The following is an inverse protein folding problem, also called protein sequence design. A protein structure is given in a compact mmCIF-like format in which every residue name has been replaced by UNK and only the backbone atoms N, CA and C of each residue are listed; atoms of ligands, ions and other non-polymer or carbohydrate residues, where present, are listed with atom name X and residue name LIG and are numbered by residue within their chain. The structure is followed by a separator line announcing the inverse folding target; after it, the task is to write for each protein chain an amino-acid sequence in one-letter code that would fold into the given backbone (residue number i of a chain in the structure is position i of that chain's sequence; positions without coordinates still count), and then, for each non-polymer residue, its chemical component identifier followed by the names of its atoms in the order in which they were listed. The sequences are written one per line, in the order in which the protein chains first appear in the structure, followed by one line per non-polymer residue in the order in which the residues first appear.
data_IF_658195198273
#
_entry.id   IF_658195198273
#
_cell.length_a   1.000
_cell.length_b   1.000
_cell.length_c   1.000
_cell.angle_alpha   90.00
_cell.angle_beta   90.00
_cell.angle_gamma   90.00
#
_symmetry.space_group_name_H-M   'P 1'
#
loop_
_entity.id
_entity.type
_entity.pdbx_description
1 polymer ?
#
# COMPACT_ATOMS: atom_id res chain seq x y z
N UNK A 1 91.93 -35.14 22.72
CA UNK A 1 90.76 -34.89 23.60
C UNK A 1 90.20 -33.31 22.97
N UNK A 2 89.13 -32.87 22.63
CA UNK A 2 88.78 -31.78 22.33
C UNK A 2 89.69 -30.94 21.62
N UNK A 3 89.10 -30.67 19.81
CA UNK A 3 88.59 -28.72 19.94
C UNK A 3 87.53 -29.14 19.01
N UNK A 4 86.32 -28.25 19.24
CA UNK A 4 85.07 -27.81 18.36
C UNK A 4 85.55 -27.25 17.53
N UNK A 5 84.60 -27.42 16.06
CA UNK A 5 84.61 -26.87 15.09
C UNK A 5 83.44 -25.82 15.30
N UNK A 6 84.11 -24.43 15.02
CA UNK A 6 83.23 -23.51 15.07
C UNK A 6 83.25 -23.07 13.99
N UNK A 7 81.57 -23.38 13.50
CA UNK A 7 81.09 -22.57 12.25
C UNK A 7 79.99 -21.64 12.36
N UNK A 8 80.63 -20.08 12.01
CA UNK A 8 79.87 -18.40 12.31
C UNK A 8 78.55 -18.90 10.65
N UNK A 9 77.98 -19.17 11.50
CA UNK A 9 76.11 -19.24 9.87
C UNK A 9 75.78 -18.13 10.52
N UNK A 10 75.50 -17.52 9.33
CA UNK A 10 74.60 -15.87 8.94
C UNK A 10 72.95 -16.59 9.44
N UNK A 11 72.28 -15.07 9.85
CA UNK A 11 71.03 -15.00 10.34
C UNK A 11 70.42 -15.05 8.67
N UNK A 12 69.19 -15.99 8.37
CA UNK A 12 69.04 -15.19 7.37
C UNK A 12 66.95 -15.05 7.53
N UNK A 13 66.44 -14.16 7.78
CA UNK A 13 65.14 -13.53 7.52
C UNK A 13 64.38 -13.64 6.12
N UNK A 14 63.28 -15.10 5.87
CA UNK A 14 61.90 -14.58 4.62
C UNK A 14 61.14 -15.73 5.00
N UNK A 15 60.38 -15.71 5.24
CA UNK A 15 58.88 -14.70 5.39
C UNK A 15 57.66 -15.22 5.00
N UNK A 16 56.14 -15.69 5.96
CA UNK A 16 55.56 -16.08 5.57
C UNK A 16 54.61 -15.71 4.30
N UNK A 17 54.46 -16.69 3.34
CA UNK A 17 53.56 -16.50 1.94
C UNK A 17 52.57 -17.31 2.29
N UNK A 18 51.25 -16.66 2.91
CA UNK A 18 49.99 -17.39 3.32
C UNK A 18 49.30 -17.29 1.71
N UNK A 19 49.02 -18.14 1.32
CA UNK A 19 48.45 -18.13 -0.14
C UNK A 19 46.81 -17.32 -0.06
N UNK A 20 46.43 -16.43 0.35
CA UNK A 20 45.01 -15.93 0.22
C UNK A 20 43.97 -15.96 -1.26
N UNK A 21 43.51 -17.11 -1.34
CA UNK A 21 42.55 -17.07 -2.48
C UNK A 21 41.48 -15.75 -2.38
N UNK A 22 41.58 -15.63 -3.80
CA UNK A 22 40.87 -14.41 -3.82
C UNK A 22 39.14 -15.18 -4.56
N UNK A 23 38.44 -14.95 -3.21
CA UNK A 23 37.00 -15.26 -3.32
C UNK A 23 36.35 -13.97 -4.33
N UNK A 24 35.60 -13.78 -5.51
CA UNK A 24 35.50 -13.13 -6.64
C UNK A 24 33.88 -13.40 -6.20
N UNK A 25 33.42 -12.20 -5.35
CA UNK A 25 32.21 -11.92 -4.32
C UNK A 25 31.18 -11.74 -5.77
N UNK A 26 30.61 -12.26 -6.49
CA UNK A 26 29.62 -11.54 -8.00
C UNK A 26 28.74 -10.40 -7.02
N UNK A 27 28.78 -9.17 -7.40
CA UNK A 27 27.58 -8.37 -6.33
C UNK A 27 26.12 -8.91 -7.15
N UNK A 28 25.79 -9.33 -5.92
CA UNK A 28 24.50 -9.29 -6.00
C UNK A 28 23.75 -8.42 -6.32
N UNK A 29 23.11 -8.29 -7.72
CA UNK A 29 22.24 -8.03 -8.48
C UNK A 29 21.07 -7.62 -7.00
N UNK A 30 21.13 -6.09 -6.64
CA UNK A 30 19.79 -5.74 -5.74
C UNK A 30 18.54 -5.49 -6.53
N UNK A 31 17.84 -7.10 -6.43
CA UNK A 31 16.41 -7.01 -7.27
C UNK A 31 16.04 -5.54 -6.25
N UNK A 32 15.82 -4.28 -6.97
CA UNK A 32 14.92 -3.50 -6.64
C UNK A 32 13.75 -4.09 -6.03
N UNK A 33 13.63 -4.61 -4.73
CA UNK A 33 12.49 -4.90 -3.95
C UNK A 33 11.66 -3.83 -4.57
N UNK A 34 10.33 -5.15 -5.56
CA UNK A 34 8.88 -4.19 -5.75
C UNK A 34 8.60 -3.77 -4.29
N UNK A 35 8.86 -2.68 -3.49
CA UNK A 35 8.06 -1.91 -2.76
C UNK A 35 7.24 -2.25 -3.56
N UNK A 36 5.97 -3.14 -2.43
CA UNK A 36 4.74 -3.04 -2.63
C UNK A 36 3.85 -1.90 -2.77
N UNK A 37 3.86 -1.49 -3.35
CA UNK A 37 3.22 -0.02 -3.31
C UNK A 37 2.44 0.08 -3.00
N UNK A 38 2.08 0.63 -1.73
CA UNK A 38 0.66 0.67 -1.04
C UNK A 38 -0.04 1.63 -1.72
N UNK A 39 -1.23 1.65 -2.37
CA UNK A 39 -1.62 2.80 -3.36
C UNK A 39 -2.71 3.14 -2.13
N UNK A 40 -3.03 3.54 -1.72
CA UNK A 40 -4.49 4.60 -0.52
C UNK A 40 -5.03 5.64 -1.18
N UNK A 41 -6.14 5.53 -1.94
CA UNK A 41 -6.45 6.65 -2.73
C UNK A 41 -7.37 7.96 -2.09
N UNK A 42 -6.78 8.60 -1.93
CA UNK A 42 -7.51 9.96 -1.33
C UNK A 42 -8.82 10.49 -2.00
N UNK A 43 -10.16 9.62 -0.81
CA UNK A 43 -11.22 10.69 -1.44
C UNK A 43 -11.79 11.68 -1.60
N UNK A 44 -11.96 12.40 -2.68
CA UNK A 44 -12.32 13.46 -2.70
C UNK A 44 -13.69 14.08 -2.80
N UNK A 45 -14.75 12.75 -3.14
CA UNK A 45 -15.91 12.99 -3.06
C UNK A 45 -16.73 11.42 -2.92
N UNK A 46 -17.12 11.51 -1.55
CA UNK A 46 -17.73 12.43 -0.58
C UNK A 46 -17.78 13.01 0.72
N UNK A 47 -17.35 14.56 0.62
CA UNK A 47 -16.67 15.57 1.97
C UNK A 47 -17.74 14.97 3.27
N UNK A 48 -17.28 16.24 3.89
CA UNK A 48 -18.13 16.99 4.97
C UNK A 48 -19.35 17.20 4.58
N UNK A 49 -19.54 17.95 3.35
CA UNK A 49 -20.85 18.91 2.84
C UNK A 49 -21.74 18.15 2.36
N UNK A 50 -20.88 16.61 1.54
CA UNK A 50 -22.20 16.17 0.60
C UNK A 50 -23.22 15.04 1.54
N UNK A 51 -23.99 15.69 0.93
CA UNK A 51 -25.53 14.90 0.73
C UNK A 51 -26.27 13.83 -0.04
N UNK A 52 -26.51 12.90 0.18
CA UNK A 52 -26.86 11.43 -0.30
C UNK A 52 -28.38 11.57 -0.41
N UNK A 53 -29.03 11.13 -1.63
CA UNK A 53 -30.31 11.11 -1.07
C UNK A 53 -30.71 9.57 -1.26
N UNK A 54 -31.05 8.52 -0.54
CA UNK A 54 -31.40 7.23 -0.42
C UNK A 54 -31.83 6.81 -1.79
N UNK A 55 -31.37 5.90 -3.25
CA UNK A 55 -31.56 5.40 -4.19
C UNK A 55 -31.44 6.37 -5.06
N UNK A 56 -30.54 7.21 -4.90
CA UNK A 56 -30.15 8.04 -5.87
C UNK A 56 -29.17 7.22 -6.68
N UNK A 57 -28.31 7.78 -7.57
CA UNK A 57 -27.43 7.77 -8.21
C UNK A 57 -26.02 8.73 -7.93
N UNK A 58 -24.81 8.58 -7.38
CA UNK A 58 -24.11 9.23 -6.73
C UNK A 58 -22.76 9.21 -7.31
N UNK A 59 -21.61 9.76 -7.34
CA UNK A 59 -20.46 9.74 -8.12
C UNK A 59 -19.40 9.65 -6.65
N UNK A 60 -18.57 8.51 -6.59
CA UNK A 60 -17.55 8.58 -5.54
C UNK A 60 -16.54 8.92 -6.45
N UNK A 61 -15.60 9.74 -6.46
CA UNK A 61 -13.94 10.57 -6.98
C UNK A 61 -12.98 10.09 -5.57
N UNK A 62 -12.08 10.00 -5.86
CA UNK A 62 -11.12 9.65 -5.33
C UNK A 62 -9.63 10.53 -6.64
N UNK A 63 -8.66 10.81 -6.05
CA UNK A 63 -7.54 11.42 -6.64
C UNK A 63 -6.94 9.96 -7.55
N UNK A 64 -6.04 10.07 -8.57
CA UNK A 64 -4.89 9.01 -8.91
C UNK A 64 -3.84 9.12 -9.52
N UNK A 65 -3.23 10.43 -9.10
CA UNK A 65 -2.25 11.44 -9.50
C UNK A 65 -1.27 10.69 -9.11
N UNK A 66 -1.10 10.02 -7.64
CA UNK A 66 -0.48 8.78 -7.02
C UNK A 66 -0.47 7.42 -7.10
N UNK A 67 -1.30 7.20 -8.58
CA UNK A 67 -1.59 5.73 -8.82
C UNK A 67 -0.25 5.33 -9.74
N UNK A 68 0.29 4.16 -9.41
CA UNK A 68 1.59 3.48 -10.30
C UNK A 68 1.01 3.13 -11.36
N UNK A 69 1.79 2.91 -12.34
CA UNK A 69 1.26 2.14 -13.38
C UNK A 69 0.73 0.38 -13.44
N UNK A 70 1.90 -0.03 -12.27
CA UNK A 70 1.47 -1.36 -12.13
C UNK A 70 -0.13 -1.64 -11.54
N UNK A 71 -0.49 -0.39 -11.00
CA UNK A 71 -1.83 -0.65 -10.41
C UNK A 71 -3.02 0.01 -10.96
N UNK A 72 -2.85 0.38 -12.41
CA UNK A 72 -3.77 1.27 -12.98
C UNK A 72 -5.04 0.44 -13.27
N UNK A 73 -4.58 -1.09 -13.29
CA UNK A 73 -4.98 -2.19 -13.74
C UNK A 73 -5.73 -2.54 -12.40
N UNK A 74 -5.70 -2.48 -11.58
CA UNK A 74 -6.22 -2.89 -10.31
C UNK A 74 -7.44 -2.83 -10.02
N UNK A 75 -8.85 -3.48 -9.92
CA UNK A 75 -10.22 -3.65 -9.28
C UNK A 75 -10.10 -2.59 -8.15
N UNK A 76 -11.09 -2.29 -8.30
CA UNK A 76 -11.64 -0.61 -6.82
C UNK A 76 -13.59 -2.03 -6.55
N UNK A 77 -13.18 -1.42 -5.12
CA UNK A 77 -14.52 -2.09 -4.53
C UNK A 77 -14.66 -0.39 -3.61
N UNK A 78 -15.99 -0.13 -3.68
CA UNK A 78 -16.58 0.86 -2.85
C UNK A 78 -17.52 0.11 -1.63
N UNK A 79 -17.13 0.15 -0.22
CA UNK A 79 -17.75 0.15 0.69
C UNK A 79 -18.57 1.53 1.19
N UNK A 80 -19.78 1.14 1.81
CA UNK A 80 -20.81 1.94 2.43
C UNK A 80 -20.46 1.23 3.69
N UNK A 81 -20.61 2.60 4.72
CA UNK A 81 -20.83 2.22 6.46
C UNK A 81 -21.24 3.41 7.15
N UNK A 82 -20.81 3.58 8.38
CA UNK A 82 -21.25 4.67 9.44
C UNK A 82 -20.14 4.56 10.40
N UNK A 83 -19.73 5.27 11.15
CA UNK A 83 -18.97 5.22 12.09
C UNK A 83 -19.86 5.63 13.39
N UNK A 84 -19.78 4.69 14.50
CA UNK A 84 -20.54 4.89 15.64
C UNK A 84 -19.46 4.72 17.15
N UNK A 85 -19.40 5.77 18.01
CA UNK A 85 -18.33 5.00 18.71
C UNK A 85 -17.01 4.79 18.57
N UNK A 86 -16.62 5.13 17.56
CA UNK A 86 -15.24 5.33 16.94
C UNK A 86 -14.89 3.78 15.86
N UNK A 87 -15.91 3.39 16.34
CA UNK A 87 -16.29 1.77 15.68
C UNK A 87 -16.66 2.22 13.86
N UNK A 88 -15.70 1.28 12.80
CA UNK A 88 -16.35 1.51 11.17
C UNK A 88 -17.57 0.65 11.51
N UNK A 89 -18.64 0.64 10.76
CA UNK A 89 -20.08 -0.27 10.18
C UNK A 89 -20.25 -0.11 9.04
N UNK A 90 -19.06 -0.95 8.59
CA UNK A 90 -19.11 -1.43 7.13
C UNK A 90 -19.83 -2.55 6.38
N UNK A 91 -20.65 -2.19 5.56
CA UNK A 91 -21.53 -3.51 5.36
C UNK A 91 -20.57 -4.09 3.61
N UNK A 92 -19.84 -4.97 4.47
CA UNK A 92 -18.57 -5.74 3.69
C UNK A 92 -19.47 -6.48 2.36
N UNK A 93 -21.52 -7.02 2.95
CA UNK A 93 -21.75 -8.12 2.49
C UNK A 93 -22.47 -7.26 1.06
N UNK A 94 -23.30 -6.40 0.85
CA UNK A 94 -23.33 -5.06 -0.15
C UNK A 94 -22.43 -4.15 -0.55
N UNK A 95 -21.34 -4.43 -1.08
CA UNK A 95 -20.42 -3.31 -2.32
C UNK A 95 -21.52 -2.46 -3.01
N UNK A 96 -21.74 -1.04 -2.82
CA UNK A 96 -22.35 0.20 -3.69
C UNK A 96 -21.48 -0.23 -5.02
N UNK A 97 -20.65 -0.47 -5.18
CA UNK A 97 -19.53 -0.74 -6.70
C UNK A 97 -18.32 -1.89 -6.19
N UNK A 98 -18.10 -2.41 -7.72
CA UNK A 98 -17.19 -3.47 -7.57
C UNK A 98 -16.74 -3.59 -9.10
N UNK A 99 -15.08 -4.43 -9.11
CA UNK A 99 -14.59 -4.36 -9.96
C UNK A 99 -14.31 -3.85 -11.39
N UNK A 100 -14.70 -1.72 -10.90
CA UNK A 100 -14.25 -0.85 -11.64
C UNK A 100 -12.68 -0.52 -11.88
N UNK A 101 -12.08 -0.28 -12.86
CA UNK A 101 -10.39 -0.08 -12.82
C UNK A 101 -10.14 1.53 -12.29
N UNK A 102 -9.30 1.38 -11.07
CA UNK A 102 -8.76 2.79 -10.08
C UNK A 102 -8.55 4.09 -11.08
N UNK A 103 -7.96 3.66 -12.19
CA UNK A 103 -7.76 4.99 -12.57
C UNK A 103 -8.41 5.81 -13.50
N UNK A 104 -9.61 5.36 -13.23
CA UNK A 104 -11.08 5.67 -13.73
C UNK A 104 -11.20 7.68 -12.88
N UNK A 105 -10.74 8.00 -11.52
CA UNK A 105 -10.79 8.72 -10.34
C UNK A 105 -12.08 8.67 -10.30
N UNK A 106 -12.90 7.84 -10.59
CA UNK A 106 -14.35 7.94 -9.94
C UNK A 106 -15.65 6.68 -10.06
N UNK A 107 -16.69 6.66 -9.69
CA UNK A 107 -17.75 5.30 -10.47
C UNK A 107 -18.96 6.07 -9.91
N UNK A 108 -19.78 5.86 -10.81
CA UNK A 108 -20.81 6.29 -10.26
C UNK A 108 -21.70 5.03 -9.24
N UNK A 109 -22.50 5.10 -7.95
CA UNK A 109 -22.87 4.07 -7.51
C UNK A 109 -24.06 4.62 -7.40
N UNK A 110 -24.96 3.32 -6.81
CA UNK A 110 -26.52 3.50 -6.44
C UNK A 110 -26.67 3.21 -5.09
N UNK A 111 -27.24 4.77 -4.00
CA UNK A 111 -27.07 4.76 -2.70
C UNK A 111 -28.27 3.47 -2.44
N UNK A 112 -28.28 2.56 -1.81
CA UNK A 112 -29.30 1.75 -1.26
C UNK A 112 -30.45 2.67 -1.11
N UNK A 113 -32.05 1.96 -1.46
CA UNK A 113 -33.04 2.95 -1.05
C UNK A 113 -33.63 2.64 0.38
N UNK A 114 -32.90 1.59 1.46
CA UNK A 114 -33.33 1.57 2.82
C UNK A 114 -32.34 1.65 3.48
N UNK A 115 -32.02 2.09 4.57
CA UNK A 115 -30.91 3.26 5.04
C UNK A 115 -31.33 3.94 6.24
N UNK A 116 -31.25 4.00 7.22
CA UNK A 116 -31.52 4.50 8.19
C UNK A 116 -30.56 6.22 7.42
N UNK A 117 -31.49 7.21 8.31
CA UNK A 117 -31.54 8.61 8.10
C UNK A 117 -30.03 8.71 9.13
N UNK A 118 -28.38 9.37 8.75
CA UNK A 118 -27.51 9.55 9.72
C UNK A 118 -26.86 10.48 8.95
N UNK A 119 -25.91 11.66 9.81
CA UNK A 119 -24.98 12.44 9.47
C UNK A 119 -23.44 11.64 9.13
N UNK A 120 -23.05 10.54 9.75
CA UNK A 120 -22.01 9.68 9.91
C UNK A 120 -21.83 8.92 9.10
N UNK A 121 -22.27 8.70 7.99
CA UNK A 121 -22.11 7.63 6.78
C UNK A 121 -20.44 8.21 6.36
N UNK A 122 -19.71 6.99 5.69
CA UNK A 122 -18.69 6.64 5.49
C UNK A 122 -18.27 5.98 4.34
N UNK A 123 -17.63 6.08 3.23
CA UNK A 123 -17.26 5.12 2.11
C UNK A 123 -15.99 4.92 2.18
N UNK A 124 -15.93 3.72 1.76
CA UNK A 124 -14.37 3.34 1.74
C UNK A 124 -13.99 2.96 0.60
N UNK A 125 -12.76 3.08 -0.27
CA UNK A 125 -12.42 2.72 -1.95
C UNK A 125 -11.70 1.91 -1.79
N UNK A 126 -11.45 0.74 -1.71
CA UNK A 126 -10.57 -0.30 -2.00
C UNK A 126 -9.81 -0.44 -3.10
N UNK A 127 -8.39 -0.56 -3.36
CA UNK A 127 -7.91 -1.01 -4.37
C UNK A 127 -6.90 -2.09 -4.21
N UNK A 128 -5.32 -1.74 -3.80
CA UNK A 128 -4.59 -3.02 -2.52
C UNK A 128 -5.01 -2.18 -1.53
N UNK A 129 -4.84 -0.84 -0.87
CA UNK A 129 -5.38 -0.52 0.46
C UNK A 129 -6.27 0.51 0.39
N UNK A 130 -7.10 0.20 0.89
CA UNK A 130 -8.30 1.14 1.71
C UNK A 130 -7.96 2.51 2.05
N UNK A 131 -8.98 3.37 1.94
CA UNK A 131 -9.33 4.53 2.38
C UNK A 131 -10.47 5.45 2.66
N UNK A 132 -10.76 5.91 4.10
CA UNK A 132 -12.02 6.27 4.29
C UNK A 132 -12.33 7.56 4.08
N UNK A 133 -13.60 8.03 3.22
CA UNK A 133 -13.83 9.01 3.29
C UNK A 133 -14.17 10.36 4.46
N UNK A 134 -14.43 11.28 4.12
CA UNK A 134 -14.83 11.97 5.24
C UNK A 134 -16.52 11.54 5.56
N UNK A 135 -16.99 11.85 6.37
CA UNK A 135 -18.04 11.75 7.20
C UNK A 135 -19.00 12.44 6.84
N UNK A 136 -20.30 12.16 5.80
CA UNK A 136 -21.29 12.60 5.12
C UNK A 136 -22.80 12.19 5.92
N UNK A 137 -23.66 13.02 5.14
CA UNK A 137 -24.93 12.81 5.46
C UNK A 137 -25.92 12.04 4.12
N UNK A 138 -26.70 10.91 4.93
CA UNK A 138 -27.47 9.99 3.74
C UNK A 138 -29.11 10.73 4.66
N UNK A 139 -29.79 10.75 3.58
CA UNK A 139 -31.46 11.21 3.89
C UNK A 139 -32.01 10.49 2.79
N UNK A 140 -33.60 10.55 3.18
CA UNK A 140 -34.20 10.26 2.11
C UNK A 140 -34.68 10.46 1.34
N UNK A 141 -34.77 10.09 -0.06
CA UNK A 141 -35.95 10.89 -1.15
C UNK A 141 -37.06 11.12 -0.65
N UNK A 142 -37.23 12.83 -0.94
CA UNK A 142 -38.45 12.58 -0.61
C UNK A 142 -39.47 12.37 -1.80
#
# INVERSE_FOLDING_TARGET
MFKLSALISTVLLVGLSNFGSPSVASPLSIIKRDSKIVFSPHITYPDSAAIWLMGSVQNVTWDTADLPNEKRKATGIVLLGYLENGSEHLDIKSPLATGFPMDMGSVSIRVPARLKERNDYICVVFGDSGNISEQFKITKSH
#
